data_IF_760284981456
#
_entry.id   IF_760284981456
#
_cell.length_a   1.000
_cell.length_b   1.000
_cell.length_c   1.000
_cell.angle_alpha   90.00
_cell.angle_beta   90.00
_cell.angle_gamma   90.00
#
_symmetry.space_group_name_H-M   'P 1'
#
loop_
_entity.id
_entity.type
_entity.pdbx_description
1 polymer ?
#
# COMPACT_ATOMS: atom_id res chain seq x y z
N UNK A 1 -5.04 23.93 -9.81
CA UNK A 1 -4.36 23.43 -8.59
C UNK A 1 -3.42 22.59 -9.11
N UNK A 2 -2.09 22.45 -9.51
CA UNK A 2 -1.07 21.84 -10.19
C UNK A 2 -0.73 20.48 -9.15
N UNK A 3 -1.41 19.22 -8.81
CA UNK A 3 -0.92 18.26 -8.18
C UNK A 3 -2.08 17.11 -8.09
N UNK A 4 -2.69 17.17 -8.84
CA UNK A 4 -3.82 15.91 -9.63
C UNK A 4 -3.45 15.30 -10.64
N UNK A 5 -2.56 14.01 -10.38
CA UNK A 5 -2.43 13.34 -11.91
C UNK A 5 -3.43 12.59 -11.89
N UNK A 6 -3.88 12.95 -12.81
CA UNK A 6 -4.98 11.64 -13.46
C UNK A 6 -4.49 10.37 -14.17
N UNK A 7 -4.80 9.17 -13.25
CA UNK A 7 -4.04 8.29 -13.67
C UNK A 7 -4.89 7.06 -14.48
N UNK A 8 -6.64 6.89 -14.59
CA UNK A 8 -7.32 6.37 -15.49
C UNK A 8 -8.96 7.06 -14.85
N UNK A 9 -9.61 6.74 -15.99
CA UNK A 9 -10.73 7.25 -15.61
C UNK A 9 -11.77 5.50 -15.96
N UNK A 10 -12.72 5.23 -15.01
CA UNK A 10 -13.56 3.87 -14.70
C UNK A 10 -14.84 4.81 -14.79
N UNK A 11 -15.65 4.12 -15.67
CA UNK A 11 -16.82 3.97 -15.57
C UNK A 11 -17.82 5.58 -15.41
N UNK A 12 -16.60 6.45 -16.57
CA UNK A 12 -16.73 8.22 -16.32
C UNK A 12 -16.51 9.02 -15.18
N UNK A 13 -16.01 8.00 -14.10
CA UNK A 13 -15.60 8.70 -12.79
C UNK A 13 -14.20 8.54 -13.17
N UNK A 14 -13.53 10.35 -13.02
CA UNK A 14 -12.31 10.30 -12.82
C UNK A 14 -11.76 10.24 -11.63
N UNK A 15 -11.02 8.98 -11.89
CA UNK A 15 -9.99 8.29 -10.46
C UNK A 15 -8.71 9.22 -10.54
N UNK A 16 -8.72 10.20 -9.31
CA UNK A 16 -7.10 10.70 -9.44
C UNK A 16 -6.07 9.93 -7.75
N UNK A 17 -5.45 9.30 -8.49
CA UNK A 17 -4.43 8.89 -7.61
C UNK A 17 -3.85 10.11 -7.15
N UNK A 18 -3.72 10.62 -5.86
CA UNK A 18 -2.59 11.83 -5.41
C UNK A 18 -1.24 10.57 -5.03
N UNK A 19 -0.49 11.40 -5.35
CA UNK A 19 0.84 11.15 -5.05
C UNK A 19 0.95 10.44 -3.53
N UNK A 20 0.27 11.12 -2.75
CA UNK A 20 0.76 11.20 -1.09
C UNK A 20 -0.24 9.87 -0.68
N UNK A 21 -1.24 9.19 -1.47
CA UNK A 21 -1.80 7.83 -1.39
C UNK A 21 -0.79 7.05 -1.97
N UNK A 22 0.03 7.00 -2.95
CA UNK A 22 1.16 6.05 -2.98
C UNK A 22 2.27 5.75 -1.89
N UNK A 23 2.55 7.47 -1.35
CA UNK A 23 3.44 6.94 -0.03
C UNK A 23 2.84 6.51 0.59
N UNK A 24 1.56 6.30 1.21
CA UNK A 24 0.99 6.40 2.60
C UNK A 24 0.69 4.57 2.02
N UNK A 25 0.55 4.19 1.22
CA UNK A 25 0.69 2.36 0.44
C UNK A 25 1.91 2.20 1.04
N UNK A 26 3.17 2.49 0.61
CA UNK A 26 4.23 1.86 0.79
C UNK A 26 4.45 2.07 2.39
N UNK A 27 3.97 3.31 3.18
CA UNK A 27 4.60 3.02 4.44
C UNK A 27 3.38 2.37 4.95
N UNK A 28 2.40 2.08 4.75
CA UNK A 28 1.77 1.17 5.24
C UNK A 28 2.16 -0.02 4.95
N UNK A 29 2.30 -0.37 4.06
CA UNK A 29 3.22 -1.88 3.57
C UNK A 29 4.33 -1.98 4.35
N UNK A 30 5.28 -1.07 4.82
CA UNK A 30 6.29 -1.41 5.45
C UNK A 30 6.38 -1.41 6.97
N UNK A 31 5.21 -0.49 7.32
CA UNK A 31 4.98 -0.68 8.56
C UNK A 31 4.30 -1.84 9.37
N UNK A 32 3.64 -2.61 8.45
CA UNK A 32 3.11 -4.03 8.46
C UNK A 32 4.20 -4.87 8.35
N UNK A 33 4.64 -4.98 7.29
CA UNK A 33 5.98 -5.90 7.10
C UNK A 33 6.81 -5.82 8.02
N UNK A 34 7.32 -5.11 8.73
CA UNK A 34 8.89 -5.09 10.14
C UNK A 34 7.63 -5.13 11.06
N UNK A 35 6.91 -4.09 11.63
CA UNK A 35 6.28 -4.30 12.87
C UNK A 35 5.61 -5.32 13.26
N UNK A 36 4.16 -5.62 12.44
CA UNK A 36 3.09 -6.34 13.01
C UNK A 36 3.36 -7.75 12.40
N UNK A 37 3.54 -8.12 11.07
CA UNK A 37 3.71 -9.56 11.14
C UNK A 37 4.86 -9.94 11.25
N UNK A 38 5.93 -9.47 11.36
CA UNK A 38 7.36 -10.39 12.39
C UNK A 38 6.94 -10.78 14.02
N UNK A 39 6.16 -9.85 14.13
CA UNK A 39 6.14 -10.27 15.61
C UNK A 39 4.54 -11.14 16.01
N UNK A 40 3.80 -10.84 15.38
CA UNK A 40 2.42 -12.13 14.81
C UNK A 40 2.94 -13.05 14.71
N UNK A 41 3.35 -13.50 13.34
CA UNK A 41 3.76 -14.68 12.69
C UNK A 41 5.84 -14.66 12.48
N UNK A 42 6.31 -15.09 13.85
CA UNK A 42 7.66 -15.59 13.82
C UNK A 42 8.01 -16.78 12.97
N UNK A 43 8.99 -16.42 11.97
CA UNK A 43 9.95 -17.64 11.37
C UNK A 43 9.35 -17.86 9.93
N UNK A 44 8.64 -17.12 9.25
CA UNK A 44 8.73 -16.42 8.30
C UNK A 44 9.92 -15.83 7.65
N UNK A 45 9.62 -15.82 5.77
CA UNK A 45 11.33 -14.78 5.15
C UNK A 45 10.43 -13.75 5.41
N UNK A 46 11.24 -12.82 5.09
CA UNK A 46 11.41 -11.77 5.04
C UNK A 46 10.49 -10.54 3.80
N UNK A 47 11.02 -11.58 2.75
CA UNK A 47 10.02 -11.80 1.66
C UNK A 47 8.32 -11.44 1.68
N UNK A 48 7.86 -13.06 2.78
CA UNK A 48 6.80 -13.07 2.65
C UNK A 48 5.84 -11.89 3.51
N UNK A 49 6.46 -11.49 4.80
CA UNK A 49 5.81 -10.22 5.33
C UNK A 49 5.76 -8.69 4.38
N UNK A 50 6.49 -8.63 3.54
CA UNK A 50 6.56 -7.44 2.57
C UNK A 50 5.30 -7.59 1.05
N UNK A 51 5.00 -9.26 1.19
CA UNK A 51 3.90 -9.91 0.34
C UNK A 51 2.71 -9.33 1.03
N UNK A 52 2.78 -9.82 2.49
CA UNK A 52 1.74 -9.68 3.17
C UNK A 52 1.23 -7.94 3.75
N UNK A 53 1.86 -7.64 3.79
CA UNK A 53 2.13 -5.85 3.90
C UNK A 53 1.62 -5.12 2.74
N UNK A 54 1.76 -5.64 1.31
CA UNK A 54 1.72 -4.84 0.48
C UNK A 54 0.12 -5.19 0.60
N UNK A 55 -0.01 -6.77 0.46
CA UNK A 55 -1.79 -7.42 0.31
C UNK A 55 -2.83 -6.50 1.41
N UNK A 56 -1.96 -6.36 2.35
CA UNK A 56 -3.01 -6.31 3.57
C UNK A 56 -3.78 -4.55 3.49
N UNK A 57 -2.29 -3.96 2.67
CA UNK A 57 -2.98 -2.40 2.74
C UNK A 57 -3.46 -1.93 1.46
N UNK A 58 -3.92 -3.20 0.35
CA UNK A 58 -4.34 -2.56 -0.68
C UNK A 58 -5.84 -2.96 -0.06
N UNK A 59 -5.79 -3.48 0.91
CA UNK A 59 -7.46 -4.61 0.85
C UNK A 59 -7.98 -3.31 2.22
N UNK A 60 -7.77 -2.66 3.00
CA UNK A 60 -7.80 -1.47 3.92
C UNK A 60 -8.34 -0.70 3.11
#
# INVERSE_FOLDING_TARGET
>A
MPGSFRIFRIAGIDINIHISWLIILVFLTFSLATGWFPITYPGSSTATYYLLGFIASILL
#
